data_IF_745119069758
#
_entry.id   IF_745119069758
#
_cell.length_a   1.000
_cell.length_b   1.000
_cell.length_c   1.000
_cell.angle_alpha   90.00
_cell.angle_beta   90.00
_cell.angle_gamma   90.00
#
_symmetry.space_group_name_H-M   'P 1'
#
loop_
_entity.id
_entity.type
_entity.pdbx_description
1 polymer ?
#
# COMPACT_ATOMS: atom_id res chain seq x y z
N UNK A 1 -18.42 -3.65 15.14
CA UNK A 1 -17.63 -2.71 14.18
C UNK A 1 -17.98 -3.34 12.74
N UNK A 2 -17.61 -2.02 11.78
CA UNK A 2 -18.42 -1.92 10.25
C UNK A 2 -16.97 -2.28 9.96
N UNK A 3 -16.28 -3.35 8.99
CA UNK A 3 -15.41 -4.22 7.91
C UNK A 3 -15.92 -2.92 6.76
N UNK A 4 -15.20 -1.97 6.07
CA UNK A 4 -14.86 -1.01 5.14
C UNK A 4 -13.78 -1.86 3.77
N UNK A 5 -13.93 -1.67 2.63
CA UNK A 5 -13.12 -2.11 1.45
C UNK A 5 -12.95 -0.89 1.06
N UNK A 6 -11.80 -1.03 0.02
CA UNK A 6 -11.01 -0.09 -0.94
C UNK A 6 -10.01 -1.27 -1.56
N UNK A 7 -10.27 -1.17 -2.75
CA UNK A 7 -9.77 -1.06 -4.17
C UNK A 7 -9.22 -0.46 -5.29
N UNK A 8 -7.73 -0.47 -5.58
CA UNK A 8 -7.48 -0.26 -7.05
C UNK A 8 -6.92 -1.08 -7.95
N UNK A 9 -6.38 -0.67 -9.03
CA UNK A 9 -5.85 -1.45 -9.79
C UNK A 9 -5.52 -0.39 -10.82
N UNK A 10 -4.10 -0.83 -11.27
CA UNK A 10 -3.23 0.02 -12.51
C UNK A 10 -2.15 -0.56 -13.38
N UNK A 11 -1.65 -0.52 -14.52
CA UNK A 11 -1.42 -1.28 -15.61
C UNK A 11 0.12 -0.32 -15.73
N UNK A 12 1.12 -1.06 -15.74
CA UNK A 12 2.58 -0.78 -15.86
C UNK A 12 3.52 -0.78 -16.72
N UNK A 13 4.12 -0.04 -17.79
CA UNK A 13 4.41 -0.24 -18.90
C UNK A 13 6.06 -1.31 -18.69
N UNK A 14 6.04 -2.18 -17.75
CA UNK A 14 6.89 -2.79 -17.07
C UNK A 14 7.25 -3.97 -17.09
N UNK A 15 7.79 -5.21 -17.07
CA UNK A 15 8.14 -6.94 -16.91
C UNK A 15 7.45 -7.05 -15.82
N UNK A 16 6.77 -8.03 -15.15
CA UNK A 16 6.15 -8.40 -13.83
C UNK A 16 7.86 -8.97 -13.29
N UNK A 17 8.75 -8.95 -13.52
CA UNK A 17 10.07 -8.99 -12.59
C UNK A 17 10.59 -7.77 -11.76
N UNK A 18 10.46 -6.61 -12.84
CA UNK A 18 10.42 -5.43 -12.28
C UNK A 18 9.86 -4.93 -11.61
N UNK A 19 8.48 -4.88 -11.73
CA UNK A 19 7.49 -4.82 -10.78
C UNK A 19 6.87 -5.09 -9.63
N UNK A 20 7.26 -6.86 -9.82
CA UNK A 20 7.70 -7.44 -8.20
C UNK A 20 8.79 -6.78 -7.44
N UNK A 21 9.99 -6.45 -8.19
CA UNK A 21 11.12 -5.99 -7.34
C UNK A 21 10.75 -4.84 -6.68
N UNK A 22 10.36 -3.74 -7.57
CA UNK A 22 10.24 -2.50 -7.17
C UNK A 22 8.82 -2.74 -5.89
N UNK A 23 7.97 -3.52 -6.18
CA UNK A 23 6.43 -3.40 -5.05
C UNK A 23 7.23 -4.00 -3.82
N UNK A 24 8.29 -4.81 -3.99
CA UNK A 24 8.36 -5.84 -2.53
C UNK A 24 9.92 -5.13 -2.36
N UNK A 25 9.96 -3.96 -2.35
CA UNK A 25 11.42 -3.34 -1.46
C UNK A 25 10.66 -2.33 -0.93
N UNK A 26 10.57 -2.51 0.28
CA UNK A 26 9.57 -1.46 1.47
C UNK A 26 10.08 -0.08 1.42
N UNK A 27 11.59 -0.09 0.77
CA UNK A 27 11.79 1.69 0.85
C UNK A 27 11.26 2.33 -0.26
N UNK A 28 10.53 1.64 -1.19
CA UNK A 28 10.05 2.63 -2.29
C UNK A 28 8.73 2.76 -1.90
N UNK A 29 8.07 2.40 -0.97
CA UNK A 29 6.70 2.74 -0.25
C UNK A 29 6.79 4.45 0.28
N UNK A 30 7.94 4.91 -0.24
CA UNK A 30 8.08 6.49 0.49
C UNK A 30 7.54 7.12 -0.97
N UNK A 31 8.41 6.65 -2.00
CA UNK A 31 7.88 7.01 -3.55
C UNK A 31 6.55 6.90 -3.56
N UNK A 32 5.71 5.92 -3.39
CA UNK A 32 4.50 6.14 -3.34
C UNK A 32 3.52 6.60 -2.56
N UNK A 33 4.16 7.20 -1.56
CA UNK A 33 3.16 7.86 -0.34
C UNK A 33 3.08 9.19 -0.58
N UNK A 34 1.87 10.05 -0.57
CA UNK A 34 2.26 11.13 0.03
C UNK A 34 3.15 12.15 0.32
N UNK A 35 4.11 12.79 0.60
CA UNK A 35 4.93 13.81 1.03
C UNK A 35 4.54 14.49 2.86
N UNK A 36 3.26 14.75 2.42
CA UNK A 36 2.56 15.44 3.74
C UNK A 36 2.68 13.85 5.15
N UNK A 37 2.33 13.07 4.42
CA UNK A 37 2.12 11.90 5.21
C UNK A 37 3.63 11.41 5.78
N UNK A 38 4.71 12.15 5.33
CA UNK A 38 6.39 12.08 6.07
C UNK A 38 6.44 10.66 6.35
N UNK A 39 6.13 9.88 5.75
CA UNK A 39 6.73 8.46 5.87
C UNK A 39 8.22 8.23 5.79
N UNK A 40 8.47 7.32 6.81
CA UNK A 40 10.01 7.34 6.65
C UNK A 40 10.24 5.24 7.40
N UNK A 41 10.94 4.81 6.60
CA UNK A 41 11.77 3.61 7.48
C UNK A 41 12.01 3.38 8.33
N UNK A 42 11.83 3.05 9.73
CA UNK A 42 12.66 2.92 10.69
C UNK A 42 13.65 1.25 11.08
N UNK A 43 12.79 0.26 10.60
CA UNK A 43 13.26 -1.09 10.81
C UNK A 43 12.64 -1.99 9.69
N UNK A 44 13.24 -3.12 9.66
CA UNK A 44 13.01 -4.28 8.82
C UNK A 44 12.95 -4.25 6.81
N UNK A 45 14.03 -3.65 6.79
CA UNK A 45 14.34 -3.67 5.28
C UNK A 45 15.37 -4.19 4.91
N UNK A 46 16.39 -4.81 5.57
CA UNK A 46 17.85 -4.95 5.72
C UNK A 46 17.81 -6.59 4.77
N UNK A 47 16.61 -7.11 4.53
CA UNK A 47 16.41 -8.43 3.31
C UNK A 47 14.98 -7.93 2.56
N UNK A 48 15.38 -8.87 1.39
CA UNK A 48 14.22 -8.29 0.56
C UNK A 48 12.72 -9.08 0.90
N UNK A 49 11.41 -8.92 0.89
CA UNK A 49 10.20 -9.31 1.16
C UNK A 49 10.22 -10.90 1.58
N UNK A 50 10.06 -10.82 2.88
CA UNK A 50 9.34 -12.58 3.14
C UNK A 50 8.46 -12.76 4.10
N UNK A 51 7.69 -14.05 4.30
CA UNK A 51 6.52 -14.08 5.37
C UNK A 51 6.74 -13.88 6.58
N UNK A 52 6.44 -13.37 7.80
CA UNK A 52 6.88 -13.14 9.07
C UNK A 52 7.60 -12.08 9.20
N UNK A 53 8.01 -10.93 8.26
CA UNK A 53 8.52 -9.44 8.17
C UNK A 53 8.04 -9.04 8.92
N UNK A 54 8.63 -8.17 10.10
CA UNK A 54 8.08 -6.96 10.53
C UNK A 54 8.73 -5.76 9.88
N UNK A 55 8.19 -4.93 9.56
CA UNK A 55 8.66 -3.67 9.12
C UNK A 55 7.63 -2.06 9.66
N UNK A 56 8.55 -1.39 10.44
CA UNK A 56 8.48 -0.03 10.87
C UNK A 56 8.58 0.95 10.28
N UNK A 57 7.34 1.80 10.32
CA UNK A 57 7.13 2.92 9.26
C UNK A 57 6.90 4.15 10.58
N UNK A 58 7.42 5.35 10.62
CA UNK A 58 7.02 6.65 11.12
C UNK A 58 6.11 7.66 10.37
N UNK A 59 4.91 7.11 10.93
CA UNK A 59 4.12 7.92 9.56
C UNK A 59 2.85 9.40 10.21
N UNK A 60 2.73 10.33 9.61
CA UNK A 60 1.89 11.44 9.83
C UNK A 60 0.63 11.51 9.09
N UNK A 61 -0.47 10.38 9.63
CA UNK A 61 -1.84 10.30 9.41
C UNK A 61 -2.63 11.59 9.01
N UNK A 62 -2.07 12.01 10.32
CA UNK A 62 -3.04 13.99 10.57
C UNK A 62 -2.25 14.75 10.83
N UNK A 63 -2.51 16.16 10.34
CA UNK A 63 -1.54 17.71 10.81
C UNK A 63 -1.29 17.29 12.30
N UNK A 64 -0.11 17.32 12.78
CA UNK A 64 0.03 17.28 14.03
C UNK A 64 -0.03 16.35 14.72
N UNK A 65 0.29 14.71 14.11
CA UNK A 65 0.01 13.76 14.98
C UNK A 65 0.50 12.57 14.10
N UNK A 66 1.47 12.35 14.55
CA UNK A 66 2.86 11.02 14.37
C UNK A 66 2.66 10.60 15.20
N UNK A 67 2.90 9.14 14.56
CA UNK A 67 2.65 7.27 15.04
C UNK A 67 3.28 6.71 14.46
N UNK A 68 3.77 5.59 14.62
CA UNK A 68 4.52 4.08 14.04
C UNK A 68 3.27 3.55 13.23
N UNK A 69 3.72 2.74 12.54
CA UNK A 69 3.12 1.90 11.47
C UNK A 69 4.23 0.69 11.59
N UNK A 70 3.60 -0.33 12.28
CA UNK A 70 4.13 -2.25 12.48
C UNK A 70 3.73 -2.90 11.19
N UNK A 71 3.87 -2.98 10.37
CA UNK A 71 3.65 -3.98 9.55
C UNK A 71 4.15 -5.20 9.46
N UNK A 72 3.03 -6.23 8.96
CA UNK A 72 3.59 -7.81 9.16
C UNK A 72 3.66 -8.53 7.80
N UNK A 73 4.16 -8.63 7.20
CA UNK A 73 3.83 -9.39 6.04
C UNK A 73 3.50 -10.84 6.10
N UNK A 74 2.66 -11.10 5.86
CA UNK A 74 1.75 -12.31 6.32
C UNK A 74 2.11 -13.72 5.16
N UNK A 75 1.91 -13.12 3.71
CA UNK A 75 2.08 -14.03 3.10
C UNK A 75 2.76 -13.90 1.95
N UNK A 76 3.26 -14.28 1.13
CA UNK A 76 4.43 -13.89 -0.25
C UNK A 76 4.43 -14.67 -1.21
N UNK A 77 3.36 -14.68 -1.99
CA UNK A 77 4.29 -15.81 -3.33
C UNK A 77 4.43 -14.70 -4.51
N UNK A 78 5.90 -15.36 -4.72
CA UNK A 78 6.69 -14.31 -5.77
C UNK A 78 6.01 -14.38 -7.34
N UNK A 79 6.48 -12.85 -7.31
CA UNK A 79 5.55 -12.40 -8.56
C UNK A 79 3.92 -12.96 -8.78
N UNK A 80 3.10 -12.90 -7.66
CA UNK A 80 1.87 -12.79 -8.04
C UNK A 80 1.14 -12.84 -7.28
N UNK A 81 1.28 -12.34 -5.52
CA UNK A 81 0.79 -11.99 -4.65
C UNK A 81 1.49 -11.64 -2.99
N UNK A 82 1.49 -10.71 -2.57
CA UNK A 82 1.97 -10.18 -0.77
C UNK A 82 0.78 -9.93 -0.20
N UNK A 83 0.71 -10.25 0.96
CA UNK A 83 -0.12 -9.52 2.18
C UNK A 83 0.59 -9.06 3.18
N UNK A 84 0.02 -7.48 3.22
CA UNK A 84 0.96 -7.05 4.92
C UNK A 84 -0.87 -6.67 5.51
N UNK A 85 -0.81 -7.25 6.82
CA UNK A 85 -1.17 -6.74 8.03
C UNK A 85 -0.81 -5.49 8.83
N UNK A 86 -1.47 -4.61 9.66
CA UNK A 86 -0.86 -3.52 10.28
C UNK A 86 -1.05 -4.69 12.02
N UNK A 87 -0.19 -4.64 12.43
CA UNK A 87 -0.17 -5.04 13.90
C UNK A 87 -0.03 -3.70 14.62
N UNK A 88 0.29 -2.41 14.75
CA UNK A 88 0.20 -1.30 15.43
C UNK A 88 0.02 0.16 14.26
N UNK A 89 -1.05 0.60 14.76
CA UNK A 89 -0.75 1.81 14.05
C UNK A 89 -2.15 2.01 14.02
N UNK A 90 -2.96 3.17 13.14
CA UNK A 90 -3.64 4.01 12.95
C UNK A 90 -5.53 3.52 13.30
N UNK A 91 -5.36 2.14 12.61
CA UNK A 91 -6.64 1.29 12.43
C UNK A 91 -6.72 0.18 13.63
N UNK A 92 -8.06 -0.23 13.85
CA UNK A 92 -8.40 -1.12 14.71
C UNK A 92 -8.07 -2.51 13.91
N UNK A 93 -8.18 -2.71 12.55
CA UNK A 93 -7.54 -3.45 11.20
C UNK A 93 -7.52 -3.28 10.06
N UNK A 94 -6.01 -3.65 9.53
CA UNK A 94 -5.49 -2.97 8.55
C UNK A 94 -5.13 -4.40 7.52
N UNK A 95 -5.58 -4.78 6.43
CA UNK A 95 -5.40 -5.87 5.78
C UNK A 95 -5.66 -5.73 4.44
N UNK A 96 -3.59 -5.98 3.88
CA UNK A 96 -4.15 -5.37 2.78
C UNK A 96 -3.08 -6.41 1.66
N UNK A 97 -4.09 -6.82 0.43
CA UNK A 97 -3.72 -7.88 -0.48
C UNK A 97 -2.61 -6.79 -1.74
N UNK A 98 -1.68 -7.15 -2.54
CA UNK A 98 -1.06 -7.06 -3.57
C UNK A 98 -1.10 -8.14 -4.23
N UNK A 99 -1.83 -8.01 -5.45
CA UNK A 99 -1.95 -9.08 -6.46
C UNK A 99 -0.83 -8.24 -7.95
N UNK A 100 -0.07 -9.15 -8.47
CA UNK A 100 0.43 -8.67 -9.54
C UNK A 100 0.32 -9.70 -10.67
N UNK A 101 0.44 -9.07 -11.74
CA UNK A 101 0.12 -10.30 -13.07
C UNK A 101 0.40 -9.59 -14.33
N UNK A 102 0.98 -10.69 -15.11
CA UNK A 102 1.10 -10.22 -16.74
C UNK A 102 0.37 -10.02 -17.06
N UNK A 103 0.26 -8.81 -18.37
CA UNK A 103 -0.81 -8.80 -19.50
C UNK A 103 -0.49 -8.40 -20.58
N UNK A 104 -0.66 -8.68 -21.24
CA UNK A 104 0.05 -7.95 -23.02
C UNK A 104 0.74 -6.55 -22.72
N UNK A 105 1.97 -6.17 -23.27
CA UNK A 105 2.15 -5.03 -22.51
C UNK A 105 2.87 -4.68 -21.61
N UNK A 106 3.06 -5.46 -20.71
CA UNK A 106 3.33 -4.91 -18.83
C UNK A 106 2.44 -6.14 -18.01
N UNK A 107 2.43 -5.18 -16.24
CA UNK A 107 2.17 -5.41 -15.72
C UNK A 107 0.43 -5.20 -15.40
N UNK A 108 -0.21 -5.47 -14.81
CA UNK A 108 -1.70 -5.84 -13.71
C UNK A 108 -1.31 -5.50 -12.46
N UNK A 109 -1.39 -4.67 -11.67
CA UNK A 109 -1.52 -4.41 -10.01
C UNK A 109 -2.68 -4.20 -9.73
N UNK A 110 -3.00 -5.07 -8.70
CA UNK A 110 -4.34 -4.71 -7.56
C UNK A 110 -4.20 -4.37 -6.72
N UNK A 111 -4.87 -3.70 -5.74
CA UNK A 111 -5.07 -3.32 -4.58
C UNK A 111 -6.20 -3.66 -3.89
N UNK A 112 -6.26 -4.66 -2.73
CA UNK A 112 -7.76 -4.97 -2.06
C UNK A 112 -7.38 -4.69 -0.31
N UNK A 113 -7.75 -3.75 -0.20
CA UNK A 113 -7.57 -3.24 1.09
C UNK A 113 -8.95 -3.41 2.27
N UNK A 114 -8.93 -4.27 3.43
CA UNK A 114 -9.74 -4.50 4.40
C UNK A 114 -9.52 -3.82 5.74
N UNK A 115 -10.74 -2.78 5.97
CA UNK A 115 -10.10 -1.96 7.47
C UNK A 115 -11.23 -1.72 8.41
N UNK A 116 -10.85 -1.56 9.34
CA UNK A 116 -11.51 -1.43 10.60
C UNK A 116 -10.93 0.29 10.90
N UNK A 117 -11.90 1.07 11.49
CA UNK A 117 -11.96 1.95 12.24
C UNK A 117 -11.61 1.71 13.73
N UNK A 118 -10.39 2.44 14.64
CA UNK A 118 -10.77 2.67 16.16
C UNK A 118 -12.02 3.73 16.62
N UNK A 119 -12.38 2.81 18.13
CA UNK A 119 -13.59 3.98 18.85
C UNK A 119 -14.68 3.54 18.13
N UNK A 120 -15.17 2.61 17.70
CA UNK A 120 -16.50 1.79 17.58
C UNK A 120 -17.65 3.12 16.67
N UNK A 121 -18.52 3.07 17.35
CA UNK A 121 -19.88 4.29 16.58
C UNK A 121 -18.93 5.16 16.41
N UNK A 122 -17.89 5.68 17.24
CA UNK A 122 -17.45 7.55 16.57
C UNK A 122 -15.95 7.23 15.88
N UNK A 123 -15.66 6.11 15.37
CA UNK A 123 -14.83 5.65 14.16
C UNK A 123 -15.79 5.50 12.78
N UNK A 124 -16.94 5.97 13.15
CA UNK A 124 -17.93 5.16 12.25
C UNK A 124 -17.88 6.80 11.43
N UNK A 125 -18.14 8.11 12.30
CA UNK A 125 -17.85 9.74 12.11
C UNK A 125 -16.67 9.80 10.80
N UNK A 126 -15.27 8.91 10.93
CA UNK A 126 -14.36 9.32 10.54
C UNK A 126 -14.43 8.98 9.11
N UNK A 127 -15.11 7.63 8.97
CA UNK A 127 -14.94 6.91 7.58
C UNK A 127 -15.25 7.62 6.52
N UNK A 128 -15.87 8.87 6.16
CA UNK A 128 -16.08 9.37 4.86
C UNK A 128 -14.15 10.25 4.72
N UNK A 129 -13.62 10.45 5.65
CA UNK A 129 -12.50 11.51 5.83
C UNK A 129 -11.20 10.51 5.12
N UNK A 130 -11.58 9.08 5.83
CA UNK A 130 -10.55 7.68 5.92
C UNK A 130 -10.50 7.75 4.09
N UNK A 131 -11.52 7.45 4.07
CA UNK A 131 -12.32 6.67 2.61
C UNK A 131 -11.88 7.94 1.41
N UNK A 132 -11.87 9.12 1.80
CA UNK A 132 -11.39 10.60 0.88
C UNK A 132 -9.53 10.40 1.25
N UNK A 133 -8.91 9.88 1.80
CA UNK A 133 -8.03 10.12 2.03
C UNK A 133 -6.96 8.67 1.46
N UNK A 134 -7.66 7.69 1.42
CA UNK A 134 -6.86 6.48 0.70
C UNK A 134 -7.34 6.80 -0.79
N UNK A 135 -8.72 7.42 -1.18
CA UNK A 135 -8.81 7.95 -2.86
C UNK A 135 -7.32 9.19 -2.81
N UNK A 136 -7.20 9.59 -2.20
CA UNK A 136 -5.70 10.58 -2.38
C UNK A 136 -4.68 10.11 -2.45
N UNK A 137 -4.12 8.98 -1.75
CA UNK A 137 -3.12 8.29 -1.42
C UNK A 137 -3.10 7.39 -2.55
N UNK A 138 -3.89 6.65 -3.26
CA UNK A 138 -3.51 5.72 -4.53
C UNK A 138 -3.75 6.42 -5.60
N UNK A 139 -4.19 7.90 -5.86
CA UNK A 139 -4.12 8.89 -6.93
C UNK A 139 -2.44 9.42 -6.71
N UNK A 140 -2.12 9.70 -5.84
CA UNK A 140 -0.80 9.90 -5.62
C UNK A 140 0.11 8.73 -6.20
N UNK A 141 0.09 7.52 -5.63
CA UNK A 141 0.68 6.13 -5.97
C UNK A 141 0.44 6.35 -7.51
N UNK A 142 -0.34 6.30 -8.30
CA UNK A 142 -0.96 6.29 -9.46
C UNK A 142 -0.34 7.16 -10.27
N UNK A 143 -0.33 8.45 -9.89
CA UNK A 143 1.02 9.40 -10.88
C UNK A 143 2.54 8.79 -10.58
N UNK A 144 2.81 8.90 -9.08
CA UNK A 144 3.98 8.45 -9.09
C UNK A 144 4.51 7.37 -10.13
N UNK A 145 3.89 6.34 -10.38
CA UNK A 145 3.89 4.96 -11.19
C UNK A 145 4.48 5.49 -12.13
N UNK A 146 2.80 6.25 -13.04
CA UNK A 146 3.64 7.11 -14.10
C UNK A 146 4.38 7.48 -14.15
N UNK A 147 5.27 8.52 -13.14
CA UNK A 147 6.03 9.48 -13.37
C UNK A 147 7.45 8.63 -13.98
N UNK A 148 7.70 7.55 -12.85
CA UNK A 148 8.79 6.50 -13.23
C UNK A 148 8.73 5.28 -14.26
N UNK A 149 7.99 4.97 -14.46
CA UNK A 149 7.86 4.20 -15.62
C UNK A 149 7.33 4.18 -16.72
N UNK A 150 6.71 5.28 -16.86
CA UNK A 150 5.53 6.25 -17.72
C UNK A 150 4.03 5.14 -17.67
N UNK A 151 3.73 5.75 -18.78
CA UNK A 151 2.12 5.43 -19.13
C UNK A 151 1.95 3.97 -19.76
N UNK A 152 0.71 3.37 -19.50
CA UNK A 152 0.48 1.80 -19.77
C UNK A 152 0.13 2.97 -21.50
N UNK A 153 0.52 1.97 -22.52
CA UNK A 153 -0.21 1.90 -23.81
C UNK A 153 -0.77 0.61 -24.03
N UNK A 154 -2.15 0.68 -24.30
CA UNK A 154 -2.71 -0.17 -24.73
C UNK A 154 -2.36 -0.57 -26.09
N UNK A 155 -2.21 -1.95 -26.39
CA UNK A 155 -1.94 -2.60 -27.48
C UNK A 155 -3.16 -2.84 -28.03
N UNK A 156 -3.54 -2.17 -29.39
CA UNK A 156 -4.24 -2.36 -30.22
C UNK A 156 -4.13 -3.58 -30.87
#
# INVERSE_FOLDING_TARGET
MKLYQYSAQQKLPISLDEAWDFLTDANNLKLLTPPELEMKVQYGTERGMYPGQLIEYSVKPLPLYRTSWVTHITQVKEKEYFVDEQMYGPYATWHHKHFISEIPGGTLMEDLIHYRLPFGALGKLGAPFVKKQLVEIFRFRESALHKHFGEFKETN
#
